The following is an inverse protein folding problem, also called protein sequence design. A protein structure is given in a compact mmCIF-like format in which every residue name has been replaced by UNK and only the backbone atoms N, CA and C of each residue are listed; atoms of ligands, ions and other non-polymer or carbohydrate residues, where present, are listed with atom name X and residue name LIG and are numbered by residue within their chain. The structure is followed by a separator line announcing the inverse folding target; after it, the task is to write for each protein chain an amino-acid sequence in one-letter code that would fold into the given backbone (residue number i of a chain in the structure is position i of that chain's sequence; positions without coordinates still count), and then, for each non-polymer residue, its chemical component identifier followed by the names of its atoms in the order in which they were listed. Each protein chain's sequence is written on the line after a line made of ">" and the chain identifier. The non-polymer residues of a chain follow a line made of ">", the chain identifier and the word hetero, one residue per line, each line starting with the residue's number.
data_IF_095218308569
#
_entry.id   IF_095218308569
#
_cell.length_a   1.000
_cell.length_b   1.000
_cell.length_c   1.000
_cell.angle_alpha   90.00
_cell.angle_beta   90.00
_cell.angle_gamma   90.00
#
_symmetry.space_group_name_H-M   'P 1'
#
loop_
_entity.id
_entity.type
_entity.pdbx_description
1 polymer ?
#
# COMPACT_ATOMS: atom_id res chain seq x y z
N UNK A 1 18.39 36.29 9.99
CA UNK A 1 19.00 35.40 10.59
C UNK A 1 18.58 33.93 10.19
N UNK A 2 18.87 33.18 9.60
CA UNK A 2 18.61 32.22 8.89
C UNK A 2 17.77 31.16 8.95
N UNK A 3 16.47 30.95 8.07
CA UNK A 3 15.03 30.28 7.97
C UNK A 3 15.31 28.89 8.80
N UNK A 4 14.80 28.44 9.82
CA UNK A 4 14.89 27.16 10.40
C UNK A 4 14.17 26.28 8.94
N UNK A 5 14.61 25.03 8.60
CA UNK A 5 14.68 23.97 8.47
C UNK A 5 13.54 23.57 8.17
N UNK A 6 12.43 24.08 8.48
CA UNK A 6 10.66 22.96 8.59
C UNK A 6 11.01 22.33 7.03
N UNK A 7 11.36 21.41 7.05
CA UNK A 7 10.87 20.17 6.46
C UNK A 7 9.57 20.10 6.62
N UNK A 8 8.49 20.68 5.14
CA UNK A 8 7.10 20.02 5.63
C UNK A 8 7.27 18.62 5.90
N UNK A 9 6.64 18.38 7.10
CA UNK A 9 6.04 16.83 7.59
C UNK A 9 4.95 16.49 6.47
N UNK A 10 5.62 16.09 5.28
CA UNK A 10 4.53 15.66 4.29
C UNK A 10 3.92 14.31 5.44
N UNK A 11 2.50 14.42 5.47
CA UNK A 11 1.71 13.49 6.40
C UNK A 11 1.89 12.37 5.18
N UNK A 12 2.49 11.65 5.60
CA UNK A 12 2.19 9.94 4.55
C UNK A 12 1.00 9.94 4.49
N UNK A 13 0.35 10.36 3.45
CA UNK A 13 -1.23 9.27 3.26
C UNK A 13 -1.10 7.75 3.75
N UNK A 14 -1.61 7.48 4.59
CA UNK A 14 -1.24 6.12 4.81
C UNK A 14 -2.06 5.53 3.94
N UNK A 15 -2.13 4.88 2.86
CA UNK A 15 -2.57 3.90 2.29
C UNK A 15 -2.53 2.20 1.96
N UNK A 16 -3.13 1.47 2.63
CA UNK A 16 -2.62 0.13 3.29
C UNK A 16 -2.29 -0.53 2.05
N UNK A 17 -2.44 -0.27 0.62
CA UNK A 17 -2.18 -0.86 -0.99
C UNK A 17 -1.26 -0.01 -1.30
N UNK A 18 -0.45 0.96 -0.54
CA UNK A 18 1.03 1.11 -0.88
C UNK A 18 2.66 0.28 -0.29
N UNK A 19 2.79 -0.76 -0.86
CA UNK A 19 3.52 -1.58 0.45
C UNK A 19 5.11 -1.18 0.14
N UNK A 20 5.59 -0.32 -0.96
CA UNK A 20 6.57 0.22 -1.23
C UNK A 20 7.26 1.65 -0.24
N UNK A 21 6.29 2.12 -0.47
CA UNK A 21 5.89 3.28 0.64
C UNK A 21 6.42 4.91 -0.57
N UNK A 22 6.11 4.55 -1.22
CA UNK A 22 6.45 5.29 -2.40
C UNK A 22 5.39 6.75 -2.76
N UNK A 23 4.03 6.50 -2.14
CA UNK A 23 2.82 7.39 -2.24
C UNK A 23 2.15 7.55 -3.39
N UNK A 24 2.49 6.16 -4.17
CA UNK A 24 1.94 6.03 -5.41
C UNK A 24 1.35 4.31 -5.49
N UNK A 25 0.13 3.87 -5.39
CA UNK A 25 0.04 2.77 -5.66
C UNK A 25 -0.15 2.59 -7.07
N UNK A 26 0.69 1.38 -7.46
CA UNK A 26 1.14 0.83 -8.45
C UNK A 26 1.20 -0.12 -9.11
N UNK A 27 1.76 -0.40 -10.06
CA UNK A 27 2.19 -2.00 -10.67
C UNK A 27 3.23 -2.47 -9.38
N UNK A 28 3.94 -2.26 -9.05
CA UNK A 28 4.71 -2.26 -7.53
C UNK A 28 4.17 -3.41 -7.02
N UNK A 29 3.45 -2.40 -6.68
CA UNK A 29 2.07 -3.31 -5.07
C UNK A 29 1.88 -4.33 -5.38
N UNK A 30 1.00 -4.10 -7.15
CA UNK A 30 0.41 -5.37 -7.89
C UNK A 30 1.38 -6.41 -7.30
N UNK A 31 2.37 -6.36 -7.81
CA UNK A 31 3.35 -7.61 -7.97
C UNK A 31 3.80 -7.98 -6.41
N UNK A 32 3.25 -6.76 -5.26
CA UNK A 32 3.69 -7.95 -3.85
C UNK A 32 2.37 -8.66 -3.31
N UNK A 33 0.83 -8.30 -3.98
CA UNK A 33 -0.18 -8.99 -3.84
C UNK A 33 0.01 -10.85 -4.43
N UNK A 34 0.49 -10.65 -5.78
CA UNK A 34 0.96 -11.79 -6.94
C UNK A 34 1.90 -12.30 -5.75
N UNK A 35 3.13 -11.85 -5.56
CA UNK A 35 3.92 -12.90 -4.57
C UNK A 35 3.37 -13.21 -3.51
N UNK A 36 2.59 -12.67 -3.00
CA UNK A 36 2.03 -13.27 -1.82
C UNK A 36 0.68 -13.99 -2.11
N UNK A 37 0.02 -14.40 -3.12
CA UNK A 37 -0.72 -15.24 -3.41
C UNK A 37 -1.94 -16.35 -2.76
N UNK A 38 -2.24 -16.49 -2.38
CA UNK A 38 -2.89 -17.65 -1.21
C UNK A 38 -2.24 -17.43 0.01
N UNK A 39 -1.00 -16.71 -0.05
CA UNK A 39 -0.46 -16.74 2.03
C UNK A 39 -1.88 -16.39 2.82
N UNK A 40 -1.65 -17.17 4.11
CA UNK A 40 -2.49 -16.98 5.04
C UNK A 40 -1.97 -16.57 6.10
N UNK A 41 -3.15 -16.10 6.99
CA UNK A 41 -2.88 -15.52 8.11
C UNK A 41 -2.84 -13.96 8.45
N UNK A 42 -1.89 -13.14 9.35
CA UNK A 42 -1.53 -11.59 8.97
C UNK A 42 -0.66 -11.47 7.76
N UNK A 43 -1.06 -11.09 6.67
CA UNK A 43 -0.08 -10.52 5.31
C UNK A 43 -0.26 -9.20 5.44
N UNK A 44 0.82 -7.94 4.89
CA UNK A 44 0.28 -7.03 4.42
C UNK A 44 -0.75 -6.79 3.30
N UNK A 45 -0.60 -7.63 2.48
CA UNK A 45 -1.25 -8.15 1.59
C UNK A 45 -2.98 -8.33 1.48
N UNK A 46 -2.82 -8.62 2.83
CA UNK A 46 -4.78 -9.15 3.37
C UNK A 46 -5.37 -7.95 3.58
N UNK A 47 -6.02 -7.10 2.94
CA UNK A 47 -6.84 -5.54 2.43
C UNK A 47 -7.74 -6.01 3.13
N UNK A 48 -8.84 -6.91 2.94
CA UNK A 48 -9.44 -7.16 3.13
C UNK A 48 -9.90 -7.85 5.11
N UNK A 49 -8.75 -8.18 5.29
CA UNK A 49 -8.36 -8.96 6.47
C UNK A 49 -9.68 -10.29 6.57
N UNK A 50 -9.17 -10.57 5.83
CA UNK A 50 -10.09 -12.32 5.60
C UNK A 50 -9.08 -13.55 6.44
N UNK A 51 -8.02 -13.34 5.97
CA UNK A 51 -6.80 -14.08 6.48
C UNK A 51 -6.19 -14.65 5.19
N UNK A 52 -6.28 -14.33 4.23
CA UNK A 52 -5.86 -15.06 2.77
C UNK A 52 -6.36 -13.66 1.98
N UNK A 53 -4.66 -13.84 1.48
CA UNK A 53 -4.38 -13.32 -0.19
C UNK A 53 -4.72 -13.33 -1.06
N UNK A 54 -6.07 -12.92 -1.95
CA UNK A 54 -6.99 -13.52 -2.78
C UNK A 54 -7.73 -12.78 -4.17
N UNK A 55 -8.66 -12.35 -4.59
CA UNK A 55 -8.82 -11.71 -5.64
C UNK A 55 -9.70 -10.52 -4.62
N UNK A 56 -9.91 -10.71 -3.92
CA UNK A 56 -10.30 -9.57 -3.00
C UNK A 56 -9.51 -8.73 -2.55
N UNK A 57 -8.50 -8.89 -2.14
CA UNK A 57 -7.35 -7.62 -1.93
C UNK A 57 -7.05 -7.19 -3.26
N UNK A 58 -6.79 -8.15 -4.13
CA UNK A 58 -6.16 -7.21 -5.64
C UNK A 58 -7.23 -6.42 -6.01
N UNK A 59 -8.60 -7.18 -5.82
CA UNK A 59 -9.45 -5.53 -6.15
C UNK A 59 -9.64 -4.65 -5.24
N UNK A 60 -9.10 -4.32 -4.12
CA UNK A 60 -9.26 -2.64 -3.42
C UNK A 60 -7.69 -2.65 -3.33
N UNK A 61 -6.90 -2.88 -3.89
CA UNK A 61 -5.51 -2.66 -4.58
C UNK A 61 -5.74 -1.56 -5.80
N UNK A 62 -6.85 -2.84 -7.06
CA UNK A 62 -7.06 -1.60 -7.71
C UNK A 62 -8.04 -0.21 -7.92
N UNK A 63 -8.88 -0.84 -6.57
CA UNK A 63 -9.95 0.58 -6.53
C UNK A 63 -8.95 1.42 -5.71
N UNK A 64 -7.40 1.57 -5.74
CA UNK A 64 -7.20 2.56 -4.65
C UNK A 64 -5.77 2.92 -5.97
N UNK A 65 -5.65 2.31 -7.08
CA UNK A 65 -4.63 2.55 -7.99
C UNK A 65 -4.73 4.17 -8.11
N UNK A 66 -3.69 5.18 -8.42
CA UNK A 66 -2.67 6.13 -8.28
C UNK A 66 -2.12 6.64 -7.07
N UNK A 67 -2.36 8.40 -7.08
CA UNK A 67 -1.60 8.66 -5.56
C UNK A 67 -2.53 8.41 -4.59
N UNK A 68 -1.27 8.32 -3.56
CA UNK A 68 -1.47 8.35 -2.37
C UNK A 68 -1.38 9.69 -1.84
#
# INVERSE_FOLDING_TARGET
>A
MLQRNLRNSETQVFCSADFDGNSDVNVLDLLTIIAAWGNQGANPEDLDGNGVVNVLDLLILIAAWGPC
#
